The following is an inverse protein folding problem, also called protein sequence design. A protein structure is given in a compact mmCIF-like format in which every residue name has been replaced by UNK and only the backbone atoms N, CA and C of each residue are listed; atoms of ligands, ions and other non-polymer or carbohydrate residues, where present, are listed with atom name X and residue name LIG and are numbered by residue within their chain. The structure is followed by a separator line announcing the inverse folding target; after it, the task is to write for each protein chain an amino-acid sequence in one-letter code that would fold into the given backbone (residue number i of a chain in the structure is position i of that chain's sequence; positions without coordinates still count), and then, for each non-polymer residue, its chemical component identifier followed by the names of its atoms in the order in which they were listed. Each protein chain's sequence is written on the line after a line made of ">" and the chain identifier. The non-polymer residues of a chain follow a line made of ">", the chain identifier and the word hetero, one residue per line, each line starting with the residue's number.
data_IF_265673083266
#
_entry.id   IF_265673083266
#
_cell.length_a   1.000
_cell.length_b   1.000
_cell.length_c   1.000
_cell.angle_alpha   90.00
_cell.angle_beta   90.00
_cell.angle_gamma   90.00
#
_symmetry.space_group_name_H-M   'P 1'
#
loop_
_entity.id
_entity.type
_entity.pdbx_description
1 polymer ?
#
# COMPACT_ATOMS: atom_id res chain seq x y z
N UNK A 1 25.09 -7.50 -0.25
CA UNK A 1 24.20 -7.76 -0.70
C UNK A 1 24.06 -8.69 -2.04
N UNK A 2 23.02 -9.80 -2.65
CA UNK A 2 23.31 -10.22 -3.62
C UNK A 2 22.33 -9.28 -4.79
N UNK A 3 22.47 -9.27 -5.93
CA UNK A 3 21.54 -8.62 -7.08
C UNK A 3 20.29 -8.81 -6.83
N UNK A 4 19.97 -10.44 -6.45
CA UNK A 4 18.98 -10.93 -6.56
C UNK A 4 18.10 -10.49 -4.71
N UNK A 5 18.63 -10.24 -3.98
CA UNK A 5 18.23 -9.68 -2.90
C UNK A 5 18.13 -8.27 -2.99
N UNK A 6 18.55 -7.08 -3.85
CA UNK A 6 18.32 -6.47 -4.28
C UNK A 6 16.69 -6.19 -4.52
N UNK A 7 16.53 -7.21 -5.71
CA UNK A 7 15.15 -7.11 -6.98
C UNK A 7 14.37 -7.65 -5.69
N UNK A 8 14.23 -8.71 -4.80
CA UNK A 8 13.13 -8.96 -3.87
C UNK A 8 13.00 -8.01 -2.60
N UNK A 9 13.83 -7.06 -2.71
CA UNK A 9 13.43 -5.95 -1.88
C UNK A 9 12.62 -4.99 -2.44
N UNK A 10 13.17 -4.58 -3.62
CA UNK A 10 13.18 -3.72 -4.52
C UNK A 10 10.82 -4.02 -4.92
N UNK A 11 10.86 -5.46 -4.97
CA UNK A 11 9.32 -6.02 -5.27
C UNK A 11 9.03 -5.96 -4.05
N UNK A 12 9.60 -6.37 -2.95
CA UNK A 12 8.84 -6.39 -1.72
C UNK A 12 7.95 -4.71 -1.34
N UNK A 13 8.99 -3.60 -1.36
CA UNK A 13 8.81 -2.27 -1.35
C UNK A 13 7.75 -1.99 -2.36
N UNK A 14 7.99 -2.00 -3.70
CA UNK A 14 7.10 -1.92 -4.44
C UNK A 14 5.00 -2.63 -3.92
N UNK A 15 5.59 -4.18 -4.15
CA UNK A 15 3.96 -4.47 -3.70
C UNK A 15 3.40 -4.16 -2.51
N UNK A 16 4.14 -3.68 -1.85
CA UNK A 16 3.80 -2.49 -0.30
C UNK A 16 3.19 -1.49 -0.28
N UNK A 17 3.92 -0.54 -1.43
CA UNK A 17 3.23 1.14 -1.85
C UNK A 17 1.79 0.54 -2.46
N UNK A 18 2.07 -0.85 -3.36
CA UNK A 18 1.19 -0.89 -4.58
C UNK A 18 -0.61 -1.55 -3.51
N UNK A 19 0.03 -2.48 -2.76
CA UNK A 19 -1.10 -2.06 -1.45
C UNK A 19 -2.04 -1.15 -0.92
N UNK A 20 -1.43 -0.63 -0.28
CA UNK A 20 -1.73 0.54 0.39
C UNK A 20 -2.02 1.73 -0.69
N UNK A 21 -1.83 1.59 -1.61
CA UNK A 21 -2.03 2.70 -2.49
C UNK A 21 -3.83 2.40 -3.06
N UNK A 22 -3.51 0.83 -3.63
CA UNK A 22 -4.66 0.29 -3.78
C UNK A 22 -5.84 0.03 -3.36
N UNK A 23 -5.72 0.07 -1.86
CA UNK A 23 -6.54 -0.07 -0.76
C UNK A 23 -7.19 1.15 -0.77
N UNK A 24 -6.19 2.37 -0.46
CA UNK A 24 -7.06 3.58 -0.44
C UNK A 24 -7.26 4.26 -1.88
N UNK A 25 -7.23 3.46 -2.70
CA UNK A 25 -8.20 4.05 -3.79
C UNK A 25 -9.63 3.28 -4.04
N UNK A 26 -9.53 2.01 -3.62
CA UNK A 26 -10.96 1.18 -4.24
C UNK A 26 -11.79 2.02 -2.79
N UNK A 27 -11.25 1.56 -1.97
CA UNK A 27 -12.36 2.09 -0.77
C UNK A 27 -13.39 3.61 -0.73
N UNK A 28 -13.03 4.72 -1.47
CA UNK A 28 -13.88 5.41 -1.74
C UNK A 28 -15.06 5.15 -2.62
N UNK A 29 -14.49 4.41 -3.50
CA UNK A 29 -14.96 4.02 -4.45
C UNK A 29 -16.50 3.44 -4.04
N UNK A 30 -16.14 2.41 -3.62
CA UNK A 30 -17.13 1.03 -2.87
C UNK A 30 -17.99 2.05 -2.21
N UNK A 31 -17.57 3.19 -1.22
CA UNK A 31 -18.41 3.72 -0.60
C UNK A 31 -19.43 4.16 -1.38
N UNK A 32 -19.16 4.79 -2.21
CA UNK A 32 -19.44 6.07 -2.93
C UNK A 32 -20.72 5.33 -3.71
N UNK A 33 -20.47 3.97 -4.36
CA UNK A 33 -21.29 3.16 -4.71
C UNK A 33 -22.54 2.51 -3.86
N UNK A 34 -22.52 2.16 -2.89
CA UNK A 34 -23.50 1.68 -1.62
C UNK A 34 -24.40 2.97 -1.03
N UNK A 35 -23.50 4.13 -1.44
CA UNK A 35 -24.44 5.51 -1.05
C UNK A 35 -25.21 5.73 -1.65
N UNK A 36 -24.88 5.85 -3.43
CA UNK A 36 -25.59 6.06 -4.47
C UNK A 36 -26.94 5.49 -4.60
N UNK A 37 -26.62 3.85 -4.12
CA UNK A 37 -27.69 2.60 -4.35
C UNK A 37 -28.82 2.55 -3.35
N UNK A 38 -28.34 3.50 -1.80
CA UNK A 38 -29.43 3.69 -0.92
C UNK A 38 -30.18 4.93 -1.49
N UNK A 39 -29.88 5.70 -2.20
CA UNK A 39 -30.60 6.87 -2.37
C UNK A 39 -31.30 6.91 -3.66
N UNK A 40 -31.45 5.23 -4.44
CA UNK A 40 -32.18 5.15 -5.72
C UNK A 40 -32.93 3.95 -5.26
N UNK A 41 -34.19 3.49 -5.74
CA UNK A 41 -34.26 1.98 -6.10
C UNK A 41 -33.08 1.06 -6.48
N UNK A 42 -33.08 -0.13 -5.69
CA UNK A 42 -31.56 -0.42 -6.23
C UNK A 42 -32.16 -1.16 -7.53
N UNK A 43 -31.41 -0.85 -9.15
CA UNK A 43 -31.41 -1.99 -10.03
C UNK A 43 -30.71 -3.02 -9.83
N UNK A 44 -31.23 -4.51 -10.19
CA UNK A 44 -30.29 -5.30 -11.14
C UNK A 44 -29.12 -5.21 -11.78
N UNK A 45 -28.21 -3.97 -12.06
CA UNK A 45 -27.20 -2.91 -12.47
C UNK A 45 -26.25 -3.24 -11.29
N UNK A 46 -26.79 -2.26 -10.51
CA UNK A 46 -26.10 -2.18 -8.88
C UNK A 46 -25.41 -2.70 -8.30
N UNK A 47 -26.04 -3.73 -8.15
CA UNK A 47 -26.06 -5.37 -7.47
C UNK A 47 -24.61 -5.65 -8.00
N UNK A 48 -24.81 -5.99 -9.06
CA UNK A 48 -23.73 -6.44 -10.04
C UNK A 48 -22.35 -5.70 -10.26
N UNK A 49 -22.36 -3.99 -10.01
CA UNK A 49 -21.23 -3.10 -9.69
C UNK A 49 -20.73 -3.85 -8.74
N UNK A 50 -21.48 -3.71 -7.15
CA UNK A 50 -21.19 -4.11 -6.38
C UNK A 50 -20.29 -4.97 -5.91
N UNK A 51 -20.51 -6.43 -6.57
CA UNK A 51 -20.01 -7.70 -6.46
C UNK A 51 -18.82 -7.76 -7.23
N UNK A 52 -18.83 -6.82 -8.52
CA UNK A 52 -17.63 -6.75 -9.44
C UNK A 52 -16.50 -5.80 -8.73
N UNK A 53 -17.00 -4.57 -7.79
CA UNK A 53 -15.53 -4.01 -7.38
C UNK A 53 -15.34 -4.88 -6.35
N UNK A 54 -16.18 -4.93 -5.32
CA UNK A 54 -15.75 -6.52 -4.53
C UNK A 54 -14.37 -7.79 -4.65
N UNK A 55 -15.17 -8.10 -6.06
CA UNK A 55 -14.41 -9.41 -6.64
C UNK A 55 -12.59 -8.62 -7.10
N UNK A 56 -13.07 -7.35 -7.42
CA UNK A 56 -11.60 -6.67 -8.12
C UNK A 56 -10.71 -6.29 -6.54
N UNK A 57 -11.61 -5.83 -5.68
CA UNK A 57 -10.34 -5.35 -4.51
C UNK A 57 -10.26 -6.53 -3.86
N UNK A 58 -10.90 -7.95 -3.80
CA UNK A 58 -10.16 -9.22 -3.59
C UNK A 58 -8.98 -9.36 -4.09
N UNK A 59 -9.52 -9.65 -5.30
CA UNK A 59 -8.04 -9.84 -6.28
C UNK A 59 -7.47 -9.22 -6.66
N UNK A 60 -7.11 -7.72 -6.52
CA UNK A 60 -6.08 -6.78 -6.08
C UNK A 60 -4.95 -6.67 -4.94
N UNK A 61 -5.75 -7.31 -3.60
CA UNK A 61 -5.11 -7.61 -1.99
C UNK A 61 -4.80 -8.16 -2.25
N UNK A 62 -5.22 -9.65 -3.05
CA UNK A 62 -4.61 -11.16 -3.14
C UNK A 62 -3.25 -11.43 -4.16
N UNK A 63 -3.08 -10.34 -5.56
CA UNK A 63 -2.36 -9.98 -5.99
C UNK A 63 -1.19 -9.26 -5.31
N UNK A 64 -1.55 -8.15 -4.81
CA UNK A 64 0.08 -7.17 -3.78
C UNK A 64 0.69 -8.48 -2.78
N UNK A 65 -0.33 -8.87 -1.87
CA UNK A 65 0.36 -10.21 -1.08
C UNK A 65 1.40 -10.78 -2.17
N UNK A 66 0.59 -11.89 -3.48
CA UNK A 66 1.10 -12.59 -3.98
C UNK A 66 2.87 -12.14 -4.27
N UNK A 67 2.92 -10.61 -4.39
CA UNK A 67 4.13 -9.85 -5.08
C UNK A 67 4.99 -9.83 -3.50
N UNK A 68 4.15 -9.55 -2.63
CA UNK A 68 4.58 -9.64 -0.74
C UNK A 68 5.65 -10.94 -0.87
N UNK A 69 4.83 -11.70 -0.98
CA UNK A 69 5.14 -13.52 -0.46
C UNK A 69 5.71 -14.37 -1.40
N UNK A 70 5.53 -13.80 -2.58
CA UNK A 70 6.14 -14.37 -3.49
C UNK A 70 7.14 -13.95 -4.46
N UNK A 71 7.65 -12.50 -3.92
CA UNK A 71 8.94 -12.02 -4.20
C UNK A 71 10.07 -13.05 -4.72
N UNK A 72 10.81 -13.80 -4.11
CA UNK A 72 11.61 -14.67 -4.71
C UNK A 72 11.68 -15.49 -5.45
N UNK A 73 10.11 -15.85 -5.58
CA UNK A 73 9.72 -16.65 -6.91
C UNK A 73 9.77 -16.17 -8.13
N UNK A 74 8.90 -14.79 -8.23
CA UNK A 74 8.89 -13.65 -9.13
C UNK A 74 10.84 -13.08 -9.89
N UNK A 75 11.38 -12.90 -8.74
CA UNK A 75 12.67 -12.67 -9.20
C UNK A 75 13.40 -13.71 -10.20
N UNK A 76 12.93 -15.11 -9.66
CA UNK A 76 13.59 -16.54 -10.49
C UNK A 76 13.03 -16.39 -11.64
N UNK A 77 11.73 -15.92 -11.84
CA UNK A 77 10.83 -17.03 -13.27
C UNK A 77 11.24 -15.58 -14.05
N UNK A 78 11.11 -14.76 -13.79
CA UNK A 78 11.64 -13.16 -14.85
C UNK A 78 13.32 -12.99 -14.64
N UNK A 79 13.55 -14.17 -14.17
CA UNK A 79 15.42 -13.90 -14.37
C UNK A 79 15.58 -12.14 -13.97
N UNK A 80 15.16 -11.89 -13.08
CA UNK A 80 15.64 -10.22 -12.74
C UNK A 80 17.15 -9.88 -12.45
N UNK A 81 17.87 -11.13 -12.05
CA UNK A 81 19.09 -11.45 -11.85
C UNK A 81 20.43 -12.12 -12.38
N UNK A 82 19.72 -12.37 -13.93
CA UNK A 82 20.61 -13.19 -15.03
C UNK A 82 21.06 -11.98 -16.19
N UNK A 83 21.98 -12.01 -16.70
CA UNK A 83 23.10 -11.21 -17.46
C UNK A 83 23.79 -10.01 -17.07
N UNK A 84 23.99 -9.93 -15.63
CA UNK A 84 25.36 -9.27 -14.81
C UNK A 84 26.84 -9.91 -14.57
N UNK A 85 27.42 -9.64 -14.90
CA UNK A 85 28.95 -10.05 -14.37
C UNK A 85 29.33 -10.20 -13.25
N UNK A 86 28.63 -9.43 -12.10
CA UNK A 86 28.66 -9.61 -11.11
C UNK A 86 27.82 -10.03 -10.25
N UNK A 87 27.67 -10.80 -8.96
CA UNK A 87 26.52 -11.44 -8.21
C UNK A 87 26.43 -10.43 -7.08
N UNK A 88 27.26 -9.65 -6.79
CA UNK A 88 27.21 -9.23 -5.39
C UNK A 88 27.27 -7.57 -5.47
N UNK A 89 26.68 -6.85 -5.16
CA UNK A 89 26.12 -5.17 -4.89
C UNK A 89 26.75 -4.57 -3.57
N UNK A 90 27.55 -4.24 -3.57
CA UNK A 90 28.50 -3.55 -3.02
C UNK A 90 27.76 -1.72 -2.41
N UNK A 91 27.03 -1.71 -1.70
CA UNK A 91 26.40 -0.37 -1.78
C UNK A 91 26.80 0.31 -0.25
N UNK A 92 28.75 0.80 -0.50
CA UNK A 92 29.20 1.03 0.84
C UNK A 92 28.50 0.47 1.77
N UNK A 93 28.39 1.41 3.17
CA UNK A 93 27.74 0.92 4.13
C UNK A 93 26.50 0.39 4.45
N UNK A 94 25.67 0.41 3.25
CA UNK A 94 24.08 0.59 3.35
C UNK A 94 23.76 -1.02 3.35
N UNK A 95 23.14 -1.92 4.40
CA UNK A 95 22.33 -2.88 4.13
C UNK A 95 21.24 -3.13 3.72
N UNK A 96 20.72 -4.25 3.29
CA UNK A 96 19.45 -4.75 2.71
C UNK A 96 18.47 -4.08 3.62
N UNK A 97 18.42 -4.14 4.97
CA UNK A 97 17.63 -3.87 5.95
C UNK A 97 17.39 -2.31 5.91
N UNK A 98 18.76 -1.31 6.06
CA UNK A 98 18.89 -0.12 5.58
C UNK A 98 17.83 0.22 4.59
N UNK A 99 18.30 0.14 3.32
CA UNK A 99 17.31 0.05 2.02
C UNK A 99 16.03 0.27 2.28
N UNK A 100 15.34 -0.90 3.05
CA UNK A 100 13.79 -0.86 3.51
C UNK A 100 13.07 -0.18 4.25
N UNK A 101 14.20 0.47 5.10
CA UNK A 101 13.94 0.88 6.22
C UNK A 101 13.81 2.64 5.60
N UNK A 102 14.99 3.27 4.83
CA UNK A 102 14.45 4.26 4.46
C UNK A 102 13.28 4.47 2.93
N UNK A 103 13.38 3.13 2.56
CA UNK A 103 12.18 3.15 1.29
C UNK A 103 10.45 3.17 2.18
N UNK A 104 10.80 2.29 3.47
CA UNK A 104 9.43 2.46 4.11
C UNK A 104 9.27 4.05 4.51
N UNK A 105 10.08 4.61 5.15
CA UNK A 105 9.99 5.63 6.01
C UNK A 105 9.64 6.82 3.81
N UNK A 106 10.34 6.44 3.17
CA UNK A 106 9.97 7.27 2.29
C UNK A 106 8.28 7.09 1.27
N UNK A 107 8.15 6.18 2.05
CA UNK A 107 6.28 5.46 1.35
C UNK A 107 5.70 5.93 2.44
N UNK A 108 5.77 6.28 3.68
CA UNK A 108 5.42 6.88 4.77
C UNK A 108 4.90 8.49 4.31
N UNK A 109 6.15 8.54 4.16
CA UNK A 109 6.24 10.57 3.63
C UNK A 109 5.52 10.79 2.69
N UNK A 110 5.49 10.20 1.41
CA UNK A 110 5.33 10.10 0.52
C UNK A 110 3.31 10.00 0.33
N UNK A 111 2.98 9.45 1.33
CA UNK A 111 1.71 9.31 1.58
C UNK A 111 1.27 10.55 2.13
N UNK A 112 1.71 11.04 3.28
CA UNK A 112 1.70 12.25 3.80
C UNK A 112 1.63 13.06 2.89
N UNK A 113 2.63 13.38 1.94
CA UNK A 113 2.74 14.92 1.05
C UNK A 113 1.49 14.89 0.09
N UNK A 114 1.09 13.85 -0.40
CA UNK A 114 -0.08 13.74 -1.22
C UNK A 114 -1.43 13.68 -0.93
N UNK A 115 -1.17 13.50 0.37
CA UNK A 115 -2.76 13.56 1.50
C UNK A 115 -3.29 14.45 2.14
N UNK A 116 -2.21 15.28 2.83
CA UNK A 116 -2.54 16.30 3.46
C UNK A 116 -3.11 17.51 3.02
N UNK A 117 -2.96 17.93 1.95
CA UNK A 117 -3.76 18.75 1.20
C UNK A 117 -4.93 18.28 1.12
N UNK A 118 -4.97 17.14 0.46
CA UNK A 118 -6.82 17.04 0.56
C UNK A 118 -7.34 16.79 2.01
N UNK A 119 -6.77 16.47 2.92
CA UNK A 119 -7.42 16.63 4.54
C UNK A 119 -7.53 18.35 4.32
N UNK A 120 -6.98 18.93 4.38
CA UNK A 120 -7.01 20.33 4.60
C UNK A 120 -8.45 20.72 3.70
N UNK A 121 -8.17 20.84 2.40
CA UNK A 121 -9.28 21.30 1.85
C UNK A 121 -10.71 20.34 1.74
N UNK A 122 -10.49 19.24 2.30
CA UNK A 122 -11.78 18.41 2.48
C UNK A 122 -12.33 18.75 4.42
N UNK A 123 -11.72 19.18 4.44
CA UNK A 123 -11.64 19.45 6.32
C UNK A 123 -12.32 20.76 6.41
N UNK A 124 -11.55 21.80 5.25
CA UNK A 124 -12.35 23.03 5.16
C UNK A 124 -13.42 23.26 4.95
N UNK A 125 -14.20 22.06 3.44
CA UNK A 125 -15.32 21.96 2.86
C UNK A 125 -16.25 21.79 4.24
N UNK A 126 -16.12 21.00 4.86
CA UNK A 126 -17.22 20.40 5.71
C UNK A 126 -17.64 21.32 6.92
N UNK A 127 -16.37 22.14 7.57
CA UNK A 127 -16.84 22.97 8.04
C UNK A 127 -16.91 24.20 7.40
N UNK A 128 -17.14 24.79 6.33
CA UNK A 128 -17.60 25.74 5.58
C UNK A 128 -19.37 25.33 5.06
N UNK A 129 -19.59 24.34 5.37
CA UNK A 129 -21.00 23.76 5.06
C UNK A 129 -21.78 23.97 6.29
N UNK A 130 -21.23 23.26 7.60
CA UNK A 130 -21.94 23.42 8.63
C UNK A 130 -21.78 24.92 9.23
N UNK A 131 -21.33 25.54 8.69
CA UNK A 131 -21.54 27.04 9.16
C UNK A 131 -22.76 27.63 8.07
N UNK A 132 -22.19 27.66 7.43
CA UNK A 132 -23.18 27.53 6.05
C UNK A 132 -25.10 27.37 6.18
N UNK A 133 -25.33 26.25 7.32
CA UNK A 133 -26.30 25.74 7.73
C UNK A 133 -27.00 24.45 6.47
N UNK A 134 -26.13 24.09 5.97
CA UNK A 134 -26.28 22.89 4.80
C UNK A 134 -26.27 21.60 5.72
N UNK A 135 -27.22 21.21 6.06
CA UNK A 135 -27.19 19.54 6.67
C UNK A 135 -26.75 18.59 5.60
N UNK A 136 -25.33 18.48 5.51
CA UNK A 136 -24.92 17.00 4.59
C UNK A 136 -25.24 16.07 5.09
N UNK A 137 -25.36 14.63 4.07
CA UNK A 137 -25.79 13.81 4.74
C UNK A 137 -24.44 12.87 4.64
N UNK A 138 -24.48 11.90 5.77
CA UNK A 138 -22.96 11.16 6.32
C UNK A 138 -21.89 10.91 4.67
N UNK A 139 -22.62 10.79 3.84
CA UNK A 139 -21.87 10.46 2.30
C UNK A 139 -20.69 11.59 2.10
N UNK A 140 -20.79 12.70 2.83
CA UNK A 140 -20.08 14.00 2.48
C UNK A 140 -19.12 14.14 3.39
N UNK A 141 -19.23 13.43 4.23
CA UNK A 141 -18.11 13.30 5.42
C UNK A 141 -16.84 12.41 5.53
N UNK A 142 -17.12 11.31 4.10
CA UNK A 142 -16.66 9.99 3.86
C UNK A 142 -15.19 10.00 3.44
N UNK A 143 -14.79 11.30 2.40
CA UNK A 143 -13.85 12.16 2.40
C UNK A 143 -12.96 12.45 3.22
N UNK A 144 -13.46 13.24 4.35
CA UNK A 144 -12.48 13.45 5.26
C UNK A 144 -11.97 12.47 6.10
N UNK A 145 -13.07 11.23 6.70
CA UNK A 145 -12.29 10.48 7.17
C UNK A 145 -11.51 9.63 6.52
N UNK A 146 -11.40 9.25 4.89
CA UNK A 146 -10.74 8.56 4.15
C UNK A 146 -9.52 9.39 4.19
N UNK A 147 -9.24 10.71 3.85
CA UNK A 147 -7.87 11.25 3.81
C UNK A 147 -7.26 11.55 5.15
N UNK A 148 -8.22 11.25 6.45
CA UNK A 148 -7.71 11.11 8.02
C UNK A 148 -6.81 9.96 8.07
N UNK A 149 -7.93 8.73 7.55
CA UNK A 149 -7.22 7.45 7.89
C UNK A 149 -5.69 7.35 7.13
N UNK A 150 -5.65 8.11 5.68
CA UNK A 150 -4.28 7.79 4.52
C UNK A 150 -3.38 8.40 5.47
N UNK A 151 -3.18 10.14 6.32
CA UNK A 151 -2.52 10.30 6.83
C UNK A 151 -2.00 9.52 8.09
N UNK A 152 -3.18 9.20 8.39
CA UNK A 152 -2.93 8.26 10.05
C UNK A 152 -1.74 6.98 9.70
N UNK A 153 -1.99 6.42 8.68
CA UNK A 153 -0.82 5.13 8.12
C UNK A 153 0.01 5.90 7.17
N UNK A 154 0.30 7.21 6.35
CA UNK A 154 1.78 7.52 7.01
C UNK A 154 2.56 7.97 8.06
N UNK A 155 1.60 8.63 8.92
CA UNK A 155 2.48 8.59 9.95
C UNK A 155 2.94 7.15 10.72
N UNK A 156 1.91 6.24 10.75
CA UNK A 156 2.08 4.65 11.59
C UNK A 156 3.50 4.16 10.36
N UNK A 157 3.46 4.84 8.98
CA UNK A 157 4.48 3.73 8.04
C UNK A 157 5.90 4.81 8.61
N UNK A 158 5.95 6.19 8.86
CA UNK A 158 7.32 6.54 8.89
C UNK A 158 7.67 6.55 10.34
N UNK A 159 6.32 6.39 11.50
CA UNK A 159 6.88 6.43 13.03
C UNK A 159 7.42 4.82 13.01
N UNK A 160 7.10 3.81 12.76
CA UNK A 160 7.31 2.27 12.55
C UNK A 160 8.12 1.72 11.75
N UNK A 161 8.25 2.44 11.01
CA UNK A 161 9.80 1.84 9.81
C UNK A 161 10.80 0.67 9.91
N UNK A 162 11.00 0.77 11.29
CA UNK A 162 11.92 -0.16 11.54
C UNK A 162 11.19 -1.46 11.70
N UNK A 163 9.99 -1.07 12.38
CA UNK A 163 9.58 -2.69 13.01
C UNK A 163 8.74 -3.31 11.36
N UNK A 164 8.01 -1.99 10.51
CA UNK A 164 7.49 -2.11 9.69
C UNK A 164 8.54 -3.37 8.95
N UNK A 165 9.90 -2.38 8.35
CA UNK A 165 11.03 -3.08 7.73
C UNK A 165 11.85 -4.27 8.19
N UNK A 166 11.51 -4.65 9.59
CA UNK A 166 11.74 -5.84 10.11
C UNK A 166 10.59 -6.90 9.72
N UNK A 167 9.64 -6.75 9.31
CA UNK A 167 8.42 -7.66 8.71
C UNK A 167 8.89 -8.42 7.03
N UNK A 168 9.38 -7.30 6.72
CA UNK A 168 9.95 -7.10 5.01
C UNK A 168 11.20 -7.73 5.03
N UNK A 169 11.70 -8.20 6.05
CA UNK A 169 13.25 -8.81 5.80
C UNK A 169 12.71 -10.13 4.87
N UNK A 170 13.74 -10.16 4.36
CA UNK A 170 14.18 -11.53 3.62
C UNK A 170 14.65 -12.47 4.82
N UNK A 171 14.05 -13.38 5.70
CA UNK A 171 15.18 -14.28 6.12
C UNK A 171 16.26 -14.74 4.91
N UNK A 172 17.39 -14.45 5.74
CA UNK A 172 18.86 -15.21 4.42
C UNK A 172 18.57 -16.94 5.26
N UNK A 173 18.20 -17.16 5.91
CA UNK A 173 18.08 -18.49 7.10
C UNK A 173 17.69 -19.66 6.38
N UNK A 174 18.28 -19.84 5.00
CA UNK A 174 17.11 -21.31 4.35
C UNK A 174 18.66 -22.24 3.95
N UNK A 175 19.69 -21.59 4.01
CA UNK A 175 21.18 -22.40 3.49
C UNK A 175 22.15 -22.70 4.75
N UNK A 176 21.70 -22.59 5.81
CA UNK A 176 22.70 -22.92 7.20
C UNK A 176 22.31 -23.86 8.04
N UNK A 177 21.39 -24.83 7.48
CA UNK A 177 20.82 -25.51 8.36
C UNK A 177 21.57 -27.35 8.26
N UNK A 178 22.04 -27.56 7.22
CA UNK A 178 23.14 -28.56 6.69
C UNK A 178 24.16 -28.46 7.14
N UNK A 179 24.65 -27.60 7.90
CA UNK A 179 26.47 -27.90 7.98
C UNK A 179 26.20 -27.45 9.50
N UNK A 180 25.72 -28.48 10.34
CA UNK A 180 26.14 -28.48 11.98
C UNK A 180 25.54 -29.59 12.66
N UNK A 181 26.55 -30.58 12.30
CA UNK A 181 26.53 -31.78 12.79
C UNK A 181 25.87 -32.80 13.22
#
# INVERSE_FOLDING_TARGET
>A
MSKRDLFILLLKLFGLYSLVSSFFFILPSVFSYVTAMNSMSPSAYDIYLVLFTGFTLVGIVVFFAFVLFKAPWIVEKLKLAKGFDNDWIEIGKLSAHDIIRIGVFMLGGLILVDNIAEFINTGYYVLKSDIAGFNFSWNENIPLAISGIKLLVGVLLVTNYDRISGLLKTDQTGENVIEAK
#
